data_IF_558636546982
#
_entry.id   IF_558636546982
#
_cell.length_a   1.000
_cell.length_b   1.000
_cell.length_c   1.000
_cell.angle_alpha   90.00
_cell.angle_beta   90.00
_cell.angle_gamma   90.00
#
_symmetry.space_group_name_H-M   'P 1'
#
loop_
_entity.id
_entity.type
_entity.pdbx_description
1 polymer ?
#
# COMPACT_ATOMS: atom_id res chain seq x y z
N UNK A 1 2.43 -21.26 -16.17
CA UNK A 1 3.01 -20.16 -16.25
C UNK A 1 4.48 -20.41 -16.54
N UNK A 2 5.25 -20.43 -17.38
CA UNK A 2 6.77 -20.36 -17.12
C UNK A 2 6.94 -19.28 -15.92
N UNK A 3 8.29 -20.39 -15.14
CA UNK A 3 8.58 -18.72 -14.76
C UNK A 3 9.47 -17.78 -15.33
N UNK A 4 9.17 -16.80 -14.90
CA UNK A 4 10.59 -15.90 -15.52
C UNK A 4 12.22 -16.09 -14.90
N UNK A 5 12.97 -15.94 -16.37
CA UNK A 5 14.41 -16.33 -15.55
C UNK A 5 14.76 -15.33 -15.53
N UNK A 6 15.23 -15.63 -13.70
CA UNK A 6 15.82 -14.50 -12.41
C UNK A 6 16.84 -13.78 -13.24
N UNK A 7 16.91 -12.65 -13.07
CA UNK A 7 17.99 -11.03 -13.65
C UNK A 7 17.83 -10.48 -12.75
N UNK A 8 19.13 -9.76 -12.45
CA UNK A 8 18.86 -8.45 -11.97
C UNK A 8 18.11 -7.21 -12.63
N UNK A 9 17.81 -6.78 -11.36
CA UNK A 9 16.80 -5.25 -11.57
C UNK A 9 17.69 -3.98 -11.30
N UNK A 10 18.26 -3.40 -12.08
CA UNK A 10 18.69 -2.09 -11.55
C UNK A 10 17.97 -1.36 -10.03
N UNK A 11 19.08 -1.03 -9.61
CA UNK A 11 18.73 0.19 -8.35
C UNK A 11 18.27 1.17 -8.68
N UNK A 12 16.78 1.38 -8.00
CA UNK A 12 16.33 2.59 -8.38
C UNK A 12 16.61 4.11 -7.04
N UNK A 13 16.25 4.90 -7.65
CA UNK A 13 17.02 6.51 -6.47
C UNK A 13 15.51 7.41 -6.48
N UNK A 14 14.93 7.05 -5.27
CA UNK A 14 14.25 8.40 -4.76
C UNK A 14 15.07 9.61 -4.23
N UNK A 15 15.20 10.63 -4.85
CA UNK A 15 15.70 11.77 -4.39
C UNK A 15 17.10 11.21 -3.65
N UNK A 16 18.10 10.92 -2.90
CA UNK A 16 18.80 10.32 -1.66
C UNK A 16 18.97 8.70 -1.21
N UNK A 17 17.32 8.29 -1.25
CA UNK A 17 16.88 7.09 -1.12
C UNK A 17 17.24 6.15 -2.65
N UNK A 18 18.34 5.50 -1.64
CA UNK A 18 18.44 4.27 -2.94
C UNK A 18 18.04 2.89 -2.17
N UNK A 19 17.21 2.39 -3.37
CA UNK A 19 16.15 1.07 -3.50
C UNK A 19 17.07 0.06 -3.93
N UNK A 20 18.30 -0.85 -3.32
CA UNK A 20 18.74 -1.99 -4.41
C UNK A 20 18.01 -2.88 -4.82
N UNK A 21 16.61 -3.15 -3.98
CA UNK A 21 15.59 -4.09 -4.90
C UNK A 21 14.64 -2.99 -5.23
N UNK A 22 14.00 -2.87 -6.04
CA UNK A 22 13.27 -1.73 -5.79
C UNK A 22 11.60 -2.14 -6.03
N UNK A 23 11.12 -2.41 -4.25
CA UNK A 23 10.15 -3.12 -4.12
C UNK A 23 9.84 -2.29 -3.14
N UNK A 24 8.15 -2.15 -3.27
CA UNK A 24 7.41 -0.92 -2.39
C UNK A 24 6.70 -1.64 -1.72
N UNK A 25 6.10 -1.91 -0.62
CA UNK A 25 4.61 -2.34 0.82
C UNK A 25 3.82 -1.07 0.16
N UNK A 26 2.91 -1.29 -0.48
CA UNK A 26 1.78 -0.41 -0.81
C UNK A 26 1.39 -0.15 0.94
N UNK A 27 1.07 1.38 0.89
CA UNK A 27 0.34 1.45 2.05
C UNK A 27 -1.21 1.40 2.16
N UNK A 28 -1.40 0.61 2.96
CA UNK A 28 -3.04 -0.17 3.18
C UNK A 28 -3.69 0.00 4.82
N UNK A 29 -5.08 1.15 4.24
CA UNK A 29 -5.63 1.63 5.57
C UNK A 29 -5.82 0.53 6.59
N UNK A 30 -5.38 0.38 8.08
CA UNK A 30 -5.62 -0.69 8.88
C UNK A 30 -4.84 -1.66 8.59
N UNK A 31 -3.54 -2.04 7.70
CA UNK A 31 -2.87 -2.79 7.71
C UNK A 31 -1.40 -2.43 8.02
N UNK A 32 -0.92 -1.74 7.16
CA UNK A 32 0.50 -0.99 6.98
C UNK A 32 0.73 -0.42 8.27
N UNK A 33 0.26 -0.45 9.38
CA UNK A 33 0.92 -0.18 10.66
C UNK A 33 2.50 -0.60 10.60
N UNK A 34 2.88 0.51 11.96
CA UNK A 34 4.01 -0.50 12.23
C UNK A 34 4.60 -2.13 12.64
N UNK A 35 3.21 -2.67 13.52
CA UNK A 35 3.31 -4.07 13.42
C UNK A 35 3.68 -4.75 12.14
N UNK A 36 2.47 -4.63 10.90
CA UNK A 36 2.63 -5.15 10.28
C UNK A 36 4.30 -4.83 9.32
N UNK A 37 4.87 -3.75 9.40
CA UNK A 37 5.89 -3.25 8.66
C UNK A 37 6.86 -4.17 9.22
N UNK A 38 7.15 -3.88 10.29
CA UNK A 38 8.58 -4.37 11.33
C UNK A 38 8.33 -6.02 10.65
N UNK A 39 7.26 -6.96 10.76
CA UNK A 39 7.11 -8.06 10.37
C UNK A 39 7.63 -8.44 8.75
N UNK A 40 7.38 -7.14 8.03
CA UNK A 40 7.92 -7.51 6.48
C UNK A 40 9.21 -7.13 6.50
N UNK A 41 9.96 -6.27 7.21
CA UNK A 41 11.14 -5.70 7.02
C UNK A 41 11.70 -6.47 7.83
N UNK A 42 11.54 -7.55 8.54
CA UNK A 42 12.16 -8.74 9.10
C UNK A 42 12.43 -10.23 7.60
N UNK A 43 11.43 -9.59 6.97
CA UNK A 43 12.25 -10.49 5.63
C UNK A 43 12.88 -10.33 4.43
N UNK A 44 12.74 -8.98 4.44
CA UNK A 44 13.88 -8.22 3.20
C UNK A 44 13.61 -6.97 3.12
N UNK A 45 14.36 -6.02 2.54
CA UNK A 45 14.94 -5.06 2.11
C UNK A 45 14.05 -4.11 1.01
N UNK A 46 13.11 -3.45 1.34
CA UNK A 46 12.06 -3.23 0.61
C UNK A 46 12.00 -1.26 1.34
N UNK A 47 10.87 -0.74 0.46
CA UNK A 47 10.59 0.43 1.00
C UNK A 47 9.48 0.37 1.44
N UNK A 48 9.25 0.40 2.95
CA UNK A 48 7.62 0.15 3.54
C UNK A 48 6.99 1.12 3.86
N UNK A 49 6.05 1.61 2.79
CA UNK A 49 5.47 2.51 3.09
C UNK A 49 4.04 2.91 4.18
N UNK A 50 3.79 3.54 5.18
CA UNK A 50 3.34 3.59 6.13
C UNK A 50 1.55 3.82 5.67
N UNK A 51 0.63 2.83 6.46
CA UNK A 51 -0.94 3.52 5.98
C UNK A 51 -1.02 4.93 5.87
N UNK A 52 -2.36 5.12 4.60
CA UNK A 52 -2.47 6.27 4.28
C UNK A 52 -2.84 7.31 5.85
N UNK A 53 -2.43 8.71 6.09
CA UNK A 53 -2.69 9.61 7.42
C UNK A 53 -3.40 10.67 6.23
N UNK A 54 -4.08 11.47 7.29
CA UNK A 54 -5.19 12.31 6.94
C UNK A 54 -4.38 13.68 7.13
N UNK A 55 -3.83 14.04 6.29
CA UNK A 55 -3.29 15.97 6.47
C UNK A 55 -3.71 16.88 7.59
N UNK A 56 -5.54 17.11 7.47
CA UNK A 56 -5.74 17.89 8.37
C UNK A 56 -6.08 17.37 9.58
N UNK A 57 -6.14 16.18 9.52
CA UNK A 57 -5.88 15.39 11.26
C UNK A 57 -4.54 15.18 11.77
N UNK A 58 -3.80 15.69 11.01
CA UNK A 58 -2.50 15.24 11.43
C UNK A 58 -2.71 17.40 11.91
N UNK A 59 -2.46 18.24 11.33
CA UNK A 59 -2.71 19.62 11.87
C UNK A 59 -3.58 19.60 12.82
N UNK A 60 -4.77 19.49 12.85
CA UNK A 60 -5.33 19.60 14.03
C UNK A 60 -5.17 18.73 15.29
N UNK A 61 -4.15 17.78 15.38
CA UNK A 61 -3.23 17.23 16.32
C UNK A 61 -4.59 16.06 16.80
N UNK A 62 -4.68 15.03 16.03
CA UNK A 62 -5.79 14.29 16.44
C UNK A 62 -4.49 13.41 16.96
N UNK A 63 -4.61 12.28 18.41
CA UNK A 63 -3.78 11.32 19.20
C UNK A 63 -3.71 9.79 18.38
N UNK A 64 -5.27 9.73 17.70
CA UNK A 64 -5.12 8.45 16.83
C UNK A 64 -4.03 8.56 15.56
N UNK A 65 -4.46 9.49 14.77
CA UNK A 65 -3.55 10.02 13.47
C UNK A 65 -2.46 10.03 13.85
N UNK A 66 -1.75 10.96 14.67
CA UNK A 66 -0.36 10.77 15.25
C UNK A 66 0.12 9.44 15.63
N UNK A 67 -0.76 8.51 16.55
CA UNK A 67 0.16 7.30 16.92
C UNK A 67 0.42 6.19 15.36
N UNK A 68 -1.03 6.09 14.46
CA UNK A 68 -0.77 5.67 13.54
C UNK A 68 0.21 5.98 12.40
N UNK A 69 0.52 7.55 12.45
CA UNK A 69 1.98 8.23 11.93
C UNK A 69 3.44 7.43 12.67
N UNK A 70 3.49 7.00 13.42
CA UNK A 70 4.70 6.63 14.47
C UNK A 70 5.41 5.29 13.57
N UNK A 71 6.73 5.39 13.77
CA UNK A 71 7.76 4.68 13.22
C UNK A 71 8.51 3.59 14.44
N UNK A 72 8.75 2.47 13.99
CA UNK A 72 8.98 1.70 15.33
C UNK A 72 11.14 2.37 15.42
N UNK A 73 11.59 1.64 16.36
CA UNK A 73 12.69 1.14 16.51
C UNK A 73 13.42 0.57 15.63
N UNK A 74 14.41 0.99 14.77
CA UNK A 74 14.95 0.38 13.38
C UNK A 74 14.04 0.34 11.93
N UNK A 75 13.48 0.79 11.85
CA UNK A 75 12.55 1.19 10.82
C UNK A 75 13.92 2.47 9.90
N UNK A 76 14.65 1.85 8.55
CA UNK A 76 15.22 2.34 8.16
C UNK A 76 15.03 3.63 7.08
N UNK A 77 14.01 3.54 6.88
CA UNK A 77 13.54 4.56 5.78
C UNK A 77 12.00 4.46 6.19
N UNK A 78 12.11 5.82 6.96
CA UNK A 78 10.74 6.40 7.28
C UNK A 78 9.90 7.48 6.52
N UNK A 79 9.04 6.60 5.81
CA UNK A 79 8.32 6.23 4.70
C UNK A 79 6.48 6.65 4.97
N UNK A 80 6.10 7.31 4.89
CA UNK A 80 4.48 8.09 5.21
C UNK A 80 3.88 8.10 4.09
N UNK A 81 2.57 7.82 3.94
CA UNK A 81 1.42 8.12 3.25
C UNK A 81 0.86 9.03 3.86
N UNK A 82 0.28 10.30 2.68
CA UNK A 82 -0.34 11.04 2.86
C UNK A 82 -1.35 11.29 2.18
N UNK A 83 -2.61 11.66 2.65
CA UNK A 83 -4.16 11.94 2.06
C UNK A 83 -4.20 13.00 2.30
N UNK A 84 -4.75 14.45 1.60
CA UNK A 84 -5.50 15.36 1.33
C UNK A 84 -5.68 16.30 0.60
N UNK A 85 -7.10 16.94 0.93
CA UNK A 85 -7.49 17.67 -0.41
C UNK A 85 -7.19 19.12 -0.36
N UNK A 86 -6.96 19.85 0.58
CA UNK A 86 -6.34 21.34 0.68
C UNK A 86 -5.15 21.05 0.74
N UNK A 87 -4.03 21.98 -0.51
CA UNK A 87 -2.86 22.37 -0.12
C UNK A 87 -2.18 23.04 0.84
N UNK A 88 -2.84 23.48 1.34
CA UNK A 88 -2.02 24.35 2.82
C UNK A 88 -2.01 23.34 3.76
N UNK A 89 -3.21 22.52 3.89
CA UNK A 89 -2.76 21.46 5.02
C UNK A 89 -2.13 20.23 4.65
N UNK A 90 -1.75 20.10 3.30
CA UNK A 90 -0.75 19.36 2.89
C UNK A 90 0.41 19.78 3.65
N UNK A 91 0.93 21.25 3.20
CA UNK A 91 2.09 21.40 3.30
C UNK A 91 2.25 21.77 4.66
N UNK A 92 1.42 21.88 5.59
CA UNK A 92 1.73 22.20 6.76
C UNK A 92 1.67 20.35 7.83
N UNK A 93 1.32 19.65 7.09
CA UNK A 93 1.40 18.17 7.92
C UNK A 93 3.09 17.55 7.49
N UNK A 94 3.67 17.84 6.31
CA UNK A 94 4.82 17.49 5.75
C UNK A 94 5.66 18.30 6.75
N UNK A 95 5.47 19.24 6.94
CA UNK A 95 6.34 20.37 7.69
C UNK A 95 6.48 19.48 9.70
N UNK A 96 5.32 19.38 9.73
CA UNK A 96 4.83 18.94 10.68
C UNK A 96 5.65 17.59 10.96
N UNK A 97 5.05 16.81 10.03
CA UNK A 97 6.06 15.64 9.73
C UNK A 97 7.37 15.33 9.80
N UNK A 98 7.97 16.07 9.16
CA UNK A 98 9.63 16.15 8.86
C UNK A 98 10.29 16.65 10.89
N UNK A 99 9.39 17.79 11.07
CA UNK A 99 9.56 18.53 12.52
C UNK A 99 10.16 17.36 13.49
N UNK A 100 8.77 16.79 13.41
CA UNK A 100 8.68 15.78 14.74
C UNK A 100 8.42 14.19 14.79
N UNK A 101 8.76 13.61 13.15
CA UNK A 101 9.17 11.97 13.29
C UNK A 101 10.82 11.98 12.10
N UNK A 102 10.85 12.91 11.99
CA UNK A 102 12.01 13.08 11.13
C UNK A 102 12.09 12.05 9.45
N UNK A 103 11.02 12.34 8.71
CA UNK A 103 10.44 11.41 7.47
C UNK A 103 11.42 11.39 6.43
N UNK A 104 11.66 10.05 6.23
CA UNK A 104 12.89 10.29 4.99
C UNK A 104 11.89 10.09 3.34
N UNK A 105 10.48 9.96 3.58
CA UNK A 105 9.73 9.79 2.34
C UNK A 105 8.27 10.45 2.85
N UNK A 106 7.76 11.08 1.55
CA UNK A 106 6.20 11.08 1.33
C UNK A 106 5.65 10.71 -0.17
N UNK A 107 4.76 9.75 0.29
CA UNK A 107 4.00 9.57 -0.06
C UNK A 107 2.36 10.03 -0.60
N UNK A 108 1.36 10.22 -1.34
CA UNK A 108 0.83 10.88 -1.84
C UNK A 108 -0.35 9.96 -2.06
N UNK A 109 -1.31 9.75 -1.97
CA UNK A 109 -2.72 8.93 -2.06
C UNK A 109 -3.60 10.10 -2.89
N UNK A 110 -3.53 9.48 -4.27
CA UNK A 110 -4.61 9.92 -5.44
C UNK A 110 -5.35 8.07 -6.07
N UNK A 111 -5.40 7.45 -4.99
CA UNK A 111 -6.25 6.53 -5.33
C UNK A 111 -6.95 5.38 -4.75
N UNK A 112 -7.09 5.71 -3.33
CA UNK A 112 -8.12 5.43 -2.56
C UNK A 112 -9.69 5.15 -3.34
N UNK A 113 -10.16 4.67 -3.79
CA UNK A 113 -11.50 4.27 -4.16
C UNK A 113 -12.76 4.34 -3.42
N UNK A 114 -12.80 4.38 -2.16
CA UNK A 114 -13.38 4.35 -1.20
C UNK A 114 -14.64 5.69 -1.18
N UNK A 115 -15.71 4.73 -1.30
CA UNK A 115 -16.88 5.83 -1.19
C UNK A 115 -16.84 6.80 -0.32
N UNK A 116 -16.73 6.67 1.07
CA UNK A 116 -16.30 7.95 1.62
C UNK A 116 -14.93 9.21 1.58
N UNK A 117 -15.01 8.48 0.81
CA UNK A 117 -13.67 9.52 0.12
C UNK A 117 -13.53 10.40 -1.39
N UNK A 118 -14.21 9.30 -1.77
CA UNK A 118 -14.44 9.68 -3.18
C UNK A 118 -15.72 10.45 -3.94
N UNK A 119 -16.59 10.51 -2.92
CA UNK A 119 -18.31 11.26 -2.75
C UNK A 119 -17.74 13.07 -2.55
N UNK A 120 -16.55 13.28 -1.33
CA UNK A 120 -16.12 14.23 -1.43
C UNK A 120 -15.16 14.71 -2.43
N UNK A 121 -14.88 14.40 -3.23
CA UNK A 121 -13.62 14.51 -4.47
C UNK A 121 -12.28 14.49 -3.77
N UNK A 122 -12.32 13.41 -3.05
CA UNK A 122 -10.77 13.18 -3.17
C UNK A 122 -10.37 11.81 -3.50
N UNK A 123 -9.36 11.29 -2.77
CA UNK A 123 -8.67 9.98 -3.26
C UNK A 123 -8.43 9.94 -5.20
N UNK A 124 -9.55 8.92 -5.02
CA UNK A 124 -9.33 8.54 -7.03
C UNK A 124 -10.16 9.65 -7.43
N UNK A 125 -10.59 10.18 -7.17
CA UNK A 125 -11.43 12.08 -7.77
C UNK A 125 -10.34 13.04 -7.73
N UNK A 126 -9.23 13.18 -7.17
CA UNK A 126 -8.88 14.22 -7.25
C UNK A 126 -8.06 13.99 -8.75
N UNK A 127 -6.94 13.53 -9.52
CA UNK A 127 -6.85 13.38 -11.06
C UNK A 127 -7.90 13.84 -12.17
N UNK A 128 -9.09 14.03 -11.75
CA UNK A 128 -10.22 14.34 -12.54
C UNK A 128 -10.08 15.62 -12.46
N UNK A 129 -9.11 16.35 -11.89
CA UNK A 129 -8.98 17.67 -11.29
C UNK A 129 -7.51 18.37 -11.72
N UNK A 130 -6.95 18.44 -12.76
CA UNK A 130 -5.80 18.77 -12.80
C UNK A 130 -4.93 19.80 -12.13
N UNK A 131 -5.86 21.00 -11.94
CA UNK A 131 -5.61 22.52 -11.33
C UNK A 131 -5.63 21.92 -9.44
N UNK A 132 -6.20 21.03 -9.05
CA UNK A 132 -6.35 20.69 -7.81
C UNK A 132 -5.08 19.62 -7.60
N UNK A 133 -5.04 18.73 -8.51
CA UNK A 133 -4.01 17.31 -8.33
C UNK A 133 -2.59 18.05 -7.92
N UNK A 134 -2.30 19.18 -9.28
CA UNK A 134 -0.84 19.74 -8.89
C UNK A 134 -0.80 21.02 -8.17
N UNK A 135 -1.90 21.43 -7.51
CA UNK A 135 -1.87 22.60 -6.71
C UNK A 135 -1.24 21.38 -5.29
N UNK A 136 -1.57 20.89 -4.86
CA UNK A 136 -1.63 19.83 -3.99
C UNK A 136 -0.32 18.95 -3.86
N UNK A 137 0.03 18.52 -4.77
CA UNK A 137 1.64 17.65 -5.31
C UNK A 137 2.83 18.81 -5.00
N UNK A 138 2.50 20.11 -6.13
CA UNK A 138 3.15 20.92 -6.16
C UNK A 138 3.98 22.03 -4.15
N UNK A 139 2.38 21.93 -3.69
CA UNK A 139 2.66 22.43 -1.82
C UNK A 139 3.10 21.26 -0.92
N UNK A 140 3.02 19.70 -1.51
CA UNK A 140 3.82 18.86 -0.81
C UNK A 140 5.26 18.55 -1.26
N UNK A 141 5.97 18.75 -2.61
CA UNK A 141 6.81 18.73 -3.06
C UNK A 141 7.58 20.14 -2.41
N UNK A 142 6.93 21.47 -2.53
CA UNK A 142 7.92 22.93 -2.09
C UNK A 142 7.94 22.29 -0.66
N UNK A 143 7.17 21.66 0.28
CA UNK A 143 7.11 21.76 2.05
C UNK A 143 7.77 20.80 2.52
N UNK A 144 8.19 19.61 1.54
CA UNK A 144 9.16 18.39 1.84
C UNK A 144 10.87 18.95 1.77
N UNK A 145 10.75 19.85 0.53
CA UNK A 145 12.00 20.37 0.43
C UNK A 145 12.86 19.38 -0.28
N UNK A 146 14.02 18.87 0.36
CA UNK A 146 15.38 17.55 0.07
C UNK A 146 14.55 16.39 0.24
N UNK A 147 13.53 16.16 1.06
CA UNK A 147 12.72 14.94 1.08
C UNK A 147 12.06 14.64 -0.03
N UNK A 148 12.57 13.46 -0.87
CA UNK A 148 11.54 13.05 -1.80
C UNK A 148 9.98 12.78 -1.91
N UNK A 149 9.30 13.11 -2.86
CA UNK A 149 7.90 13.20 -2.82
C UNK A 149 7.70 12.05 -3.52
N UNK A 150 6.33 11.13 -3.66
CA UNK A 150 6.47 10.48 -4.77
C UNK A 150 4.10 10.39 -4.51
N UNK A 151 3.73 10.01 -5.89
CA UNK A 151 2.16 9.71 -5.60
C UNK A 151 2.06 8.51 -6.05
N UNK A 152 1.09 8.05 -5.79
CA UNK A 152 -0.05 6.80 -5.67
C UNK A 152 -1.34 6.87 -6.52
N UNK A 153 -1.25 6.20 -7.52
CA UNK A 153 -3.24 6.50 -8.13
C UNK A 153 -3.30 5.34 -9.10
N UNK A 154 -4.31 5.32 -9.08
CA UNK A 154 -4.77 4.64 -10.56
C UNK A 154 -5.39 4.87 -11.77
N UNK A 155 -5.29 4.10 -12.83
CA UNK A 155 -5.98 4.44 -14.22
C UNK A 155 -6.71 5.47 -14.27
N UNK A 156 -7.66 5.87 -13.32
CA UNK A 156 -9.21 6.70 -13.72
C UNK A 156 -10.45 6.43 -13.01
N UNK A 157 -11.43 7.07 -12.99
CA UNK A 157 -12.49 6.62 -12.37
C UNK A 157 -13.04 5.47 -13.04
N UNK A 158 -13.09 5.08 -14.37
CA UNK A 158 -13.55 4.23 -15.27
C UNK A 158 -12.86 4.55 -16.48
N UNK A 159 -12.93 3.64 -17.71
CA UNK A 159 -12.27 3.18 -18.89
C UNK A 159 -12.84 4.47 -19.61
N UNK A 160 -14.02 5.21 -19.36
CA UNK A 160 -13.80 6.61 -20.33
C UNK A 160 -13.52 7.60 -19.39
N UNK A 161 -13.21 7.48 -18.22
CA UNK A 161 -12.58 8.58 -17.58
C UNK A 161 -11.18 8.54 -17.27
N UNK A 162 -10.48 8.53 -18.07
CA UNK A 162 -9.06 7.83 -17.66
C UNK A 162 -7.90 8.82 -17.21
N UNK A 163 -7.26 9.17 -16.35
CA UNK A 163 -6.16 9.94 -15.50
C UNK A 163 -4.92 9.66 -15.46
N UNK A 164 -4.46 8.52 -15.66
CA UNK A 164 -3.16 8.57 -15.53
C UNK A 164 -1.79 8.78 -15.88
N UNK A 165 -2.19 8.92 -17.50
CA UNK A 165 -0.77 10.08 -18.19
C UNK A 165 -0.63 11.14 -18.09
N UNK A 166 -1.78 11.97 -17.30
CA UNK A 166 -1.86 13.68 -17.20
C UNK A 166 -1.62 13.19 -15.88
N UNK A 167 -1.74 12.45 -14.92
CA UNK A 167 -1.44 12.51 -13.20
C UNK A 167 0.29 12.56 -13.59
N UNK A 168 0.49 11.33 -14.05
CA UNK A 168 2.08 10.89 -14.34
C UNK A 168 2.78 12.28 -14.89
N UNK A 169 2.29 12.83 -15.69
CA UNK A 169 3.09 14.47 -16.00
C UNK A 169 2.93 15.08 -15.28
N UNK A 170 1.56 15.49 -14.60
CA UNK A 170 1.53 16.67 -13.57
C UNK A 170 2.72 15.99 -12.35
N UNK A 171 2.86 15.12 -11.68
CA UNK A 171 3.71 14.52 -11.06
C UNK A 171 5.16 14.43 -11.22
N UNK A 172 5.09 14.70 -12.48
CA UNK A 172 6.79 15.08 -12.68
C UNK A 172 7.11 16.10 -13.03
N UNK A 173 6.37 17.35 -13.22
CA UNK A 173 6.18 18.76 -13.75
C UNK A 173 6.52 19.21 -12.16
N UNK A 174 5.74 18.80 -11.33
CA UNK A 174 5.83 19.42 -10.07
C UNK A 174 7.00 18.75 -9.27
N UNK A 175 7.67 17.73 -9.50
CA UNK A 175 8.96 17.37 -8.90
C UNK A 175 9.23 16.28 -8.55
N UNK A 176 8.07 15.41 -8.51
CA UNK A 176 8.26 13.68 -7.76
C UNK A 176 9.56 13.14 -8.12
N UNK A 177 9.87 12.25 -7.36
CA UNK A 177 10.71 11.47 -7.49
C UNK A 177 10.49 10.48 -8.17
N UNK A 178 9.17 9.96 -8.20
CA UNK A 178 8.74 8.87 -9.12
C UNK A 178 6.96 8.95 -8.42
N UNK A 179 6.53 8.16 -9.26
CA UNK A 179 4.60 7.31 -9.38
C UNK A 179 4.45 5.85 -8.98
N UNK A 180 3.58 5.39 -8.85
CA UNK A 180 2.90 4.67 -8.57
C UNK A 180 1.72 4.53 -9.23
N UNK A 181 1.63 3.43 -10.09
CA UNK A 181 0.02 2.95 -11.31
C UNK A 181 -0.07 2.09 -10.23
N UNK A 182 -1.35 2.37 -9.86
CA UNK A 182 -2.29 0.91 -9.67
C UNK A 182 -3.18 0.18 -10.65
N UNK A 183 -2.33 -0.46 -11.72
CA UNK A 183 -3.15 -0.57 -13.30
C UNK A 183 -4.75 -0.97 -13.01
N UNK A 184 -5.63 -0.33 -12.28
CA UNK A 184 -7.29 -0.47 -12.08
C UNK A 184 -8.07 0.78 -12.04
N UNK A 185 -8.84 1.15 -12.74
CA UNK A 185 -9.98 2.38 -12.09
C UNK A 185 -10.17 2.19 -11.18
N UNK A 186 -11.16 3.12 -10.47
CA UNK A 186 -11.64 2.95 -9.52
C UNK A 186 -13.10 2.25 -9.37
N UNK A 187 -13.65 2.21 -10.46
CA UNK A 187 -14.73 1.52 -10.46
C UNK A 187 -14.21 0.22 -10.45
N UNK A 188 -13.24 -0.39 -11.36
CA UNK A 188 -12.71 -2.02 -10.78
C UNK A 188 -12.72 -2.27 -9.25
N UNK A 189 -12.28 -1.75 -8.51
CA UNK A 189 -11.98 -1.86 -7.36
C UNK A 189 -10.76 -2.90 -7.13
N UNK A 190 -11.21 -4.23 -7.16
CA UNK A 190 -9.98 -5.14 -7.20
C UNK A 190 -10.60 -6.36 -7.98
N UNK A 191 -11.52 -6.19 -8.84
CA UNK A 191 -12.27 -6.90 -9.83
C UNK A 191 -11.56 -7.08 -11.07
N UNK A 192 -11.15 -8.29 -11.66
CA UNK A 192 -10.90 -8.19 -13.19
C UNK A 192 -9.05 -8.76 -13.00
N UNK A 193 -8.73 -8.42 -13.76
CA UNK A 193 -7.23 -8.35 -14.17
C UNK A 193 -6.40 -6.52 -13.91
N UNK A 194 -5.60 -6.64 -13.32
CA UNK A 194 -4.67 -5.56 -13.45
C UNK A 194 -4.41 -5.30 -14.86
N UNK A 195 -4.40 -4.25 -15.71
CA UNK A 195 -3.67 -4.02 -17.00
C UNK A 195 -2.70 -2.99 -17.00
N UNK A 196 -1.65 -4.29 -16.97
CA UNK A 196 0.32 -3.41 -16.99
C UNK A 196 0.14 -2.71 -18.54
N UNK A 197 -0.44 -3.02 -19.47
CA UNK A 197 0.01 -2.00 -20.54
C UNK A 197 -0.65 -1.07 -20.16
N UNK A 198 -0.93 -0.36 -19.55
CA UNK A 198 -1.51 0.86 -18.63
C UNK A 198 -0.20 1.46 -18.06
N UNK A 199 0.28 0.49 -17.60
CA UNK A 199 1.69 0.92 -16.66
C UNK A 199 2.96 1.11 -17.64
N UNK A 200 3.06 0.24 -19.31
CA UNK A 200 3.60 0.36 -20.20
C UNK A 200 3.50 1.88 -20.82
N UNK A 201 2.60 2.04 -21.00
CA UNK A 201 1.88 3.84 -21.30
C UNK A 201 2.54 4.63 -20.61
N UNK A 202 2.46 4.53 -19.22
CA UNK A 202 2.86 5.57 -18.06
C UNK A 202 4.83 5.51 -18.31
N UNK A 203 5.19 4.59 -18.72
CA UNK A 203 6.31 4.63 -18.57
C UNK A 203 7.29 4.69 -19.94
N UNK A 204 6.60 5.04 -20.90
CA UNK A 204 6.89 5.44 -22.50
C UNK A 204 6.54 7.14 -22.07
N UNK A 205 5.67 7.86 -20.99
CA UNK A 205 5.22 8.91 -21.27
C UNK A 205 5.88 10.10 -20.34
N UNK A 206 6.60 9.72 -18.85
CA UNK A 206 7.44 10.39 -18.11
C UNK A 206 8.44 10.05 -17.76
N UNK A 207 9.51 10.43 -17.47
CA UNK A 207 10.92 10.65 -17.43
C UNK A 207 11.50 9.77 -16.01
N UNK A 208 10.55 10.30 -15.06
CA UNK A 208 10.50 9.90 -13.85
C UNK A 208 9.80 8.52 -13.66
N UNK A 209 10.32 7.63 -12.63
CA UNK A 209 10.56 5.85 -12.30
C UNK A 209 9.59 5.87 -12.18
N UNK A 210 9.04 5.37 -12.58
CA UNK A 210 7.48 4.17 -12.47
C UNK A 210 7.42 3.08 -11.75
N UNK A 211 6.84 3.16 -10.34
CA UNK A 211 6.32 1.90 -9.98
C UNK A 211 5.06 1.15 -10.63
N UNK A 212 5.01 -0.27 -10.96
CA UNK A 212 4.12 -1.01 -11.59
C UNK A 212 3.12 -1.64 -9.86
N UNK A 213 1.96 -1.88 -9.93
CA UNK A 213 1.14 -2.11 -8.98
C UNK A 213 -0.42 -2.99 -9.32
N UNK A 214 -0.45 -3.80 -9.06
CA UNK A 214 -1.85 -4.78 -9.39
C UNK A 214 -1.15 -6.36 -9.57
N UNK A 215 -1.81 -7.28 -9.07
CA UNK A 215 -1.71 -8.36 -9.38
C UNK A 215 -0.63 -9.69 -9.55
N UNK A 216 0.12 -8.76 -8.63
CA UNK A 216 1.24 -9.62 -7.52
C UNK A 216 1.20 -10.50 -6.93
N UNK A 217 1.15 -11.94 -6.95
CA UNK A 217 0.51 -12.64 -6.31
C UNK A 217 2.00 -14.17 -5.98
N UNK A 218 2.51 -13.76 -6.79
CA UNK A 218 4.02 -14.69 -7.03
C UNK A 218 5.44 -13.63 -7.11
N UNK A 219 6.29 -13.76 -6.69
CA UNK A 219 7.44 -13.22 -6.81
C UNK A 219 8.32 -12.92 -8.52
N UNK A 220 7.45 -14.01 -8.96
CA UNK A 220 8.17 -13.99 -10.32
C UNK A 220 6.95 -13.40 -11.41
N UNK A 221 5.83 -12.84 -10.78
CA UNK A 221 4.85 -11.77 -11.42
C UNK A 221 5.54 -10.55 -11.32
N UNK A 222 6.35 -10.30 -9.94
CA UNK A 222 7.01 -9.07 -9.96
C UNK A 222 7.98 -8.74 -11.24
N UNK A 223 9.09 -9.94 -11.37
CA UNK A 223 9.90 -9.90 -12.71
C UNK A 223 9.52 -9.83 -14.24
N UNK A 224 8.03 -10.53 -14.54
CA UNK A 224 7.23 -10.30 -15.40
C UNK A 224 6.64 -8.77 -15.62
N UNK A 225 6.04 -7.80 -14.52
CA UNK A 225 5.81 -7.25 -14.63
C UNK A 225 6.70 -5.96 -15.21
N UNK A 226 7.81 -5.80 -14.04
CA UNK A 226 9.14 -4.79 -14.95
C UNK A 226 9.34 -5.42 -16.26
N UNK A 227 9.59 -6.50 -16.29
CA UNK A 227 10.01 -6.62 -17.82
C UNK A 227 9.30 -6.45 -18.94
N UNK A 228 7.69 -6.63 -18.72
CA UNK A 228 6.55 -6.57 -19.50
C UNK A 228 6.34 -4.93 -19.88
N UNK A 229 6.79 -4.16 -18.56
CA UNK A 229 6.37 -2.77 -19.17
C UNK A 229 7.42 -1.78 -18.64
N UNK A 230 8.55 -2.20 -18.67
CA UNK A 230 9.74 -1.06 -18.29
C UNK A 230 9.99 -0.69 -17.38
N UNK A 231 8.85 -0.87 -15.75
CA UNK A 231 8.77 -0.19 -14.71
C UNK A 231 9.97 -0.41 -14.16
N UNK A 232 10.77 1.00 -13.28
CA UNK A 232 11.78 0.50 -12.55
C UNK A 232 11.63 -0.29 -11.53
N UNK A 233 10.05 -0.57 -10.88
CA UNK A 233 10.44 -1.83 -10.05
C UNK A 233 8.69 -1.50 -9.49
N UNK A 234 8.17 -2.24 -8.53
CA UNK A 234 7.08 -2.94 -8.00
C UNK A 234 6.35 -2.45 -6.93
N UNK A 235 5.38 -2.22 -6.20
CA UNK A 235 4.39 -2.23 -5.39
C UNK A 235 3.61 -3.26 -4.82
N UNK A 236 3.58 -3.91 -3.88
CA UNK A 236 3.13 -4.87 -2.98
C UNK A 236 1.85 -4.35 -2.79
N UNK A 237 0.83 -4.63 -2.76
CA UNK A 237 -0.51 -4.65 -1.97
C UNK A 237 -0.88 -6.29 -1.49
N UNK A 238 -2.34 -6.28 -1.69
CA UNK A 238 -3.04 -7.68 -1.85
C UNK A 238 -2.05 -9.21 -1.38
N UNK A 239 -0.85 -9.27 -2.64
CA UNK A 239 0.40 -10.36 -2.56
C UNK A 239 0.60 -10.56 -0.95
N UNK A 240 1.20 -9.39 -0.06
CA UNK A 240 1.84 -9.73 0.98
C UNK A 240 1.02 -10.14 2.10
N UNK A 241 -0.34 -10.29 1.67
CA UNK A 241 -1.13 -10.16 2.94
C UNK A 241 -1.29 -11.95 3.78
N UNK A 242 -0.48 -11.71 4.89
CA UNK A 242 -0.55 -12.87 5.90
C UNK A 242 0.33 -14.00 5.18
N UNK A 243 1.60 -12.71 4.61
CA UNK A 243 3.02 -13.37 4.17
C UNK A 243 3.67 -12.48 4.05
N UNK A 244 4.94 -11.93 5.26
CA UNK A 244 5.57 -11.41 5.32
C UNK A 244 6.87 -11.72 4.66
N UNK A 245 7.26 -13.23 4.77
CA UNK A 245 8.34 -13.80 4.07
C UNK A 245 8.06 -13.20 2.05
N UNK A 246 7.04 -12.54 1.73
CA UNK A 246 6.74 -12.31 0.39
C UNK A 246 7.93 -11.47 -0.08
N UNK A 247 8.64 -10.96 0.89
CA UNK A 247 9.75 -9.77 0.41
C UNK A 247 10.64 -10.40 0.54
N UNK A 248 11.29 -11.69 1.00
CA UNK A 248 12.73 -12.28 0.99
C UNK A 248 12.18 -12.86 -0.60
N UNK A 249 11.86 -13.63 -1.07
CA UNK A 249 11.06 -14.14 -1.89
C UNK A 249 11.29 -12.91 -2.98
N UNK A 250 10.89 -11.65 -2.85
CA UNK A 250 10.94 -10.98 -3.76
C UNK A 250 12.37 -10.09 -3.80
N UNK A 251 12.86 -9.93 -2.96
CA UNK A 251 14.49 -9.89 -3.20
C UNK A 251 15.47 -10.89 -4.07
N UNK A 252 15.16 -12.03 -3.58
CA UNK A 252 15.66 -13.47 -3.84
C UNK A 252 15.63 -13.22 -5.52
N UNK A 253 14.06 -13.13 -6.45
CA UNK A 253 13.95 -13.59 -7.82
C UNK A 253 14.58 -11.95 -8.50
N UNK A 254 14.51 -10.90 -7.39
CA UNK A 254 14.89 -9.66 -8.39
C UNK A 254 16.47 -9.74 -8.39
N UNK A 255 16.96 -10.15 -7.37
CA UNK A 255 18.91 -9.95 -7.15
C UNK A 255 19.31 -10.67 -8.73
N UNK A 256 19.06 -11.40 -9.26
CA UNK A 256 19.77 -11.93 -10.55
C UNK A 256 20.43 -13.16 -9.76
N UNK A 257 20.31 -13.61 -8.65
CA UNK A 257 21.07 -14.98 -8.55
C UNK A 257 19.87 -15.86 -8.45
N UNK A 258 20.32 -17.33 -8.08
CA UNK A 258 20.03 -18.39 -8.23
C UNK A 258 18.41 -18.39 -6.84
N UNK A 259 17.72 -18.41 -6.91
CA UNK A 259 16.20 -17.87 -6.47
C UNK A 259 16.02 -18.72 -5.30
N UNK A 260 15.98 -18.39 -3.91
CA UNK A 260 15.75 -19.38 -2.54
C UNK A 260 14.70 -18.78 -1.90
N UNK A 261 13.23 -19.47 -2.64
CA UNK A 261 11.57 -18.99 -2.19
C UNK A 261 11.55 -19.74 -0.59
N UNK A 262 11.34 -18.91 -0.25
CA UNK A 262 10.57 -19.50 1.41
C UNK A 262 9.33 -21.21 1.57
N UNK A 263 9.37 -21.76 1.90
CA UNK A 263 8.14 -22.81 1.78
C UNK A 263 7.78 -22.60 3.03
N UNK A 264 6.70 -21.83 3.79
CA UNK A 264 6.38 -21.90 5.02
C UNK A 264 5.75 -23.27 5.41
N UNK A 265 5.99 -23.64 6.61
CA UNK A 265 4.93 -24.45 7.00
C UNK A 265 3.78 -24.16 7.50
N UNK A 266 2.81 -24.59 7.88
CA UNK A 266 1.44 -24.05 9.03
C UNK A 266 2.09 -23.47 10.35
N UNK A 267 3.27 -24.29 10.59
CA UNK A 267 4.23 -24.59 12.11
C UNK A 267 4.46 -22.87 12.05
N UNK A 268 5.24 -22.57 10.65
CA UNK A 268 6.22 -20.98 10.44
C UNK A 268 4.74 -19.89 10.65
N UNK A 269 3.52 -20.01 9.55
CA UNK A 269 3.06 -19.50 9.79
C UNK A 269 1.94 -18.88 11.11
N UNK A 270 1.38 -20.01 12.07
CA UNK A 270 0.98 -19.78 13.47
C UNK A 270 2.15 -19.24 14.37
N UNK A 271 3.28 -19.03 14.19
CA UNK A 271 4.92 -18.49 15.38
C UNK A 271 4.81 -16.84 14.38
N UNK A 272 4.31 -16.39 13.27
CA UNK A 272 4.07 -15.30 12.44
C UNK A 272 3.01 -14.21 13.27
N UNK A 273 1.72 -15.82 13.38
CA UNK A 273 0.83 -14.87 13.57
C UNK A 273 0.70 -14.18 14.92
N UNK A 274 1.25 -15.52 15.83
CA UNK A 274 1.70 -14.62 17.54
C UNK A 274 2.55 -13.57 17.56
N UNK A 275 3.75 -13.68 16.85
CA UNK A 275 4.58 -12.05 16.35
C UNK A 275 3.88 -11.30 16.38
N UNK A 276 2.88 -11.51 15.18
CA UNK A 276 2.12 -10.06 14.65
C UNK A 276 1.28 -9.31 16.11
N UNK A 277 0.49 -10.43 16.55
CA UNK A 277 -0.05 -10.03 17.85
C UNK A 277 0.14 -9.22 19.00
N UNK A 278 2.24 -9.98 19.28
CA UNK A 278 2.94 -9.28 20.39
C UNK A 278 2.90 -7.84 19.79
N UNK A 279 3.59 -7.67 18.52
CA UNK A 279 3.69 -6.40 17.80
C UNK A 279 2.56 -5.75 18.25
N UNK A 280 1.27 -5.89 17.80
CA UNK A 280 0.44 -5.05 17.92
C UNK A 280 0.32 -5.08 19.11
N UNK A 281 0.60 -5.45 20.87
CA UNK A 281 0.06 -5.34 21.57
C UNK A 281 0.85 -4.14 21.95
N UNK A 282 2.27 -4.46 21.86
CA UNK A 282 3.55 -3.92 22.39
C UNK A 282 2.91 -2.15 21.78
N UNK A 283 2.65 -2.30 20.27
CA UNK A 283 2.14 -0.69 19.42
C UNK A 283 1.10 0.11 19.95
N UNK A 284 -0.05 -0.63 20.03
CA UNK A 284 -1.30 -0.05 20.76
C UNK A 284 -1.36 0.33 22.16
N UNK A 285 -1.85 1.63 22.75
CA UNK A 285 -2.12 0.99 24.12
C UNK A 285 -3.54 1.16 24.20
N UNK A 286 -4.02 0.03 24.36
CA UNK A 286 -5.52 -0.33 24.04
C UNK A 286 -5.77 -1.83 24.93
N UNK A 287 -6.42 -1.90 25.54
CA UNK A 287 -7.23 -3.17 26.03
C UNK A 287 -6.48 -4.01 25.10
N UNK A 288 -6.38 -5.39 25.52
CA UNK A 288 -6.02 -6.65 24.44
C UNK A 288 -7.00 -7.11 24.09
N UNK A 289 -8.03 -7.55 23.90
CA UNK A 289 -9.39 -7.60 23.38
C UNK A 289 -9.84 -6.70 21.93
N UNK A 290 -9.70 -5.37 22.64
CA UNK A 290 -9.72 -4.21 21.05
C UNK A 290 -8.42 -4.38 20.42
N UNK A 291 -7.19 -4.91 20.90
CA UNK A 291 -6.18 -4.95 20.05
C UNK A 291 -6.11 -6.21 19.42
N UNK A 292 -6.25 -7.34 20.12
CA UNK A 292 -6.82 -8.63 18.85
C UNK A 292 -7.95 -8.43 18.49
N UNK A 293 -8.66 -7.76 18.48
CA UNK A 293 -9.72 -7.53 17.88
C UNK A 293 -9.45 -7.02 16.38
N UNK A 294 -8.45 -6.13 16.12
CA UNK A 294 -7.68 -6.01 14.65
C UNK A 294 -7.05 -6.51 14.12
N UNK A 295 -6.67 -7.88 15.08
CA UNK A 295 -5.91 -8.90 14.37
C UNK A 295 -6.66 -9.54 13.63
N UNK A 296 -8.11 -9.94 13.64
CA UNK A 296 -8.77 -11.11 13.08
C UNK A 296 -9.15 -10.87 11.81
N UNK A 297 -8.82 -10.07 10.96
CA UNK A 297 -8.74 -9.76 9.70
C UNK A 297 -7.33 -10.21 8.91
N UNK A 298 -6.23 -10.27 10.14
CA UNK A 298 -5.34 -10.63 9.21
C UNK A 298 -5.12 -12.31 9.55
N UNK A 299 -5.40 -12.98 10.69
CA UNK A 299 -5.60 -14.17 10.95
C UNK A 299 -6.31 -15.16 9.70
N UNK A 300 -7.53 -14.34 8.80
CA UNK A 300 -8.16 -15.42 7.95
C UNK A 300 -7.27 -14.81 6.63
N UNK A 301 -6.43 -13.96 6.21
CA UNK A 301 -4.97 -13.71 5.54
C UNK A 301 -4.21 -14.64 5.74
N UNK A 302 -3.46 -15.02 7.07
CA UNK A 302 -2.78 -15.62 7.15
C UNK A 302 -3.00 -17.20 6.51
N UNK A 303 -4.03 -17.87 6.84
CA UNK A 303 -4.90 -19.19 6.94
C UNK A 303 -5.04 -19.02 5.04
N UNK A 304 -4.93 -18.36 4.49
CA UNK A 304 -5.57 -18.21 2.76
C UNK A 304 -4.66 -19.51 2.08
N UNK A 305 -5.73 -20.07 1.25
CA UNK A 305 -4.83 -21.32 0.61
C UNK A 305 -4.51 -22.55 1.25
N UNK A 306 -4.53 -22.13 2.38
CA UNK A 306 -3.89 -23.70 3.43
C UNK A 306 -5.21 -24.64 3.89
N UNK A 307 -4.97 -25.85 3.39
CA UNK A 307 -6.39 -26.73 3.94
C UNK A 307 -6.45 -26.69 5.79
N UNK A 308 -6.99 -25.68 5.88
CA UNK A 308 -7.29 -25.25 7.74
C UNK A 308 -8.65 -25.53 7.32
N UNK A 309 -9.48 -26.75 8.22
CA UNK A 309 -10.99 -27.06 8.49
C UNK A 309 -11.88 -25.20 8.65
N UNK A 310 -12.95 -25.52 8.44
CA UNK A 310 -13.95 -24.70 8.41
C UNK A 310 -13.82 -24.42 10.24
N UNK A 311 -13.78 -24.96 11.13
CA UNK A 311 -13.96 -25.11 12.92
C UNK A 311 -12.67 -23.99 13.02
N UNK A 312 -11.39 -24.12 12.32
CA UNK A 312 -9.95 -23.79 12.75
C UNK A 312 -10.07 -22.46 12.46
N UNK A 313 -10.79 -22.08 11.11
CA UNK A 313 -11.22 -20.77 10.43
C UNK A 313 -11.80 -19.76 11.33
N UNK A 314 -12.92 -20.62 12.05
CA UNK A 314 -13.95 -20.22 12.89
C UNK A 314 -13.46 -19.39 13.81
N UNK A 315 -12.61 -19.87 14.73
CA UNK A 315 -11.92 -19.68 16.09
C UNK A 315 -11.36 -18.85 15.73
N UNK A 316 -10.36 -19.12 15.03
CA UNK A 316 -9.30 -17.67 14.58
C UNK A 316 -10.15 -16.78 14.06
N UNK A 317 -11.10 -16.05 13.74
CA UNK A 317 -11.94 -14.93 13.34
C UNK A 317 -12.59 -14.75 15.27
N UNK A 318 -12.67 -15.55 15.80
CA UNK A 318 -13.50 -15.36 17.05
C UNK A 318 -12.26 -14.83 18.39
N UNK A 319 -10.73 -15.21 17.90
CA UNK A 319 -10.16 -14.45 19.07
C UNK A 319 -10.11 -13.28 19.50
N UNK A 320 -10.01 -13.35 20.68
CA UNK A 320 -9.97 -12.01 21.51
C UNK A 320 -9.05 -11.70 22.68
N UNK A 321 -8.04 -12.81 23.13
CA UNK A 321 -6.43 -12.61 23.80
C UNK A 321 -5.26 -13.50 22.72
N UNK A 322 -4.50 -13.14 23.29
CA UNK A 322 -3.16 -13.59 22.66
C UNK A 322 -3.30 -15.39 23.24
N UNK A 323 -3.86 -15.63 24.36
CA UNK A 323 -3.93 -16.57 24.60
C UNK A 323 -4.59 -17.97 24.27
N UNK A 324 -6.07 -17.11 23.73
CA UNK A 324 -6.99 -18.12 22.44
C UNK A 324 -6.55 -18.24 21.28
N UNK A 325 -5.67 -17.24 21.33
CA UNK A 325 -4.56 -17.16 19.59
C UNK A 325 -3.94 -18.83 19.99
N UNK A 326 -3.26 -18.53 20.49
CA UNK A 326 -2.05 -19.83 20.90
C UNK A 326 -2.76 -21.03 20.69
N UNK A 327 -3.90 -20.78 21.82
CA UNK A 327 -4.73 -22.51 21.90
C UNK A 327 -5.29 -22.76 20.59
N UNK A 328 -5.58 -21.93 19.77
CA UNK A 328 -6.11 -21.97 18.65
C UNK A 328 -5.03 -22.78 17.21
N UNK A 329 -3.89 -21.94 17.45
CA UNK A 329 -2.55 -22.50 16.47
C UNK A 329 -2.16 -23.07 17.31
N UNK A 330 -2.18 -23.91 18.20
CA UNK A 330 -1.28 -25.17 19.24
C UNK A 330 -2.46 -26.44 17.89
N UNK A 331 -3.72 -26.42 17.81
CA UNK A 331 -4.38 -27.38 16.61
C UNK A 331 -3.66 -27.43 14.97
N UNK A 332 -2.99 -26.58 15.20
CA UNK A 332 -2.37 -26.33 13.72
C UNK A 332 -1.33 -28.08 13.83
N UNK A 333 -1.67 -28.46 12.35
CA UNK A 333 -0.82 -29.74 11.43
C UNK A 333 0.71 -28.76 11.01
N UNK A 334 1.61 -28.37 12.19
CA UNK A 334 2.64 -27.48 12.09
C UNK A 334 3.53 -28.11 10.67
N UNK A 335 3.47 -29.46 10.55
CA UNK A 335 4.19 -29.61 9.70
C UNK A 335 3.86 -29.32 7.52
N UNK A 336 2.52 -29.38 7.38
CA UNK A 336 2.12 -29.11 6.38
C UNK A 336 2.61 -27.66 5.82
N UNK A 337 2.81 -27.59 4.63
CA UNK A 337 3.24 -26.78 3.76
C UNK A 337 2.37 -26.14 2.61
N UNK A 338 2.36 -24.73 2.15
CA UNK A 338 1.49 -24.33 1.22
C UNK A 338 1.33 -25.19 0.06
N UNK A 339 0.13 -25.72 0.03
CA UNK A 339 -0.04 -26.26 -1.59
C UNK A 339 -0.09 -25.50 -2.77
N UNK A 340 0.51 -25.77 -3.80
CA UNK A 340 0.85 -24.67 -5.00
C UNK A 340 -0.38 -24.19 -5.30
N UNK A 341 -1.48 -24.60 -5.56
CA UNK A 341 -2.57 -23.79 -6.06
C UNK A 341 -3.23 -22.64 -4.64
N UNK A 342 -2.38 -22.84 -3.41
CA UNK A 342 -2.51 -21.93 -2.66
C UNK A 342 -1.85 -20.67 -2.73
N UNK A 343 -0.89 -20.69 -3.15
CA UNK A 343 -0.01 -19.76 -3.62
C UNK A 343 -0.77 -18.35 -4.16
N UNK A 344 -1.71 -18.92 -5.26
CA UNK A 344 -2.24 -17.43 -6.26
C UNK A 344 -3.71 -17.34 -5.56
N UNK A 345 -3.92 -18.30 -4.24
CA UNK A 345 -5.27 -17.85 -3.68
C UNK A 345 -5.52 -16.06 -3.10
N UNK A 346 -6.89 -15.76 -3.57
CA UNK A 346 -6.56 -13.67 -3.35
C UNK A 346 -7.09 -13.41 -2.23
N UNK A 347 -6.17 -12.62 -1.88
CA UNK A 347 -6.32 -12.22 -0.40
C UNK A 347 -7.60 -11.12 -0.32
N UNK A 348 -7.83 -10.66 0.96
CA UNK A 348 -9.05 -9.70 1.26
C UNK A 348 -9.90 -9.12 0.00
N UNK A 349 -10.60 -8.07 0.24
CA UNK A 349 -11.13 -7.81 -1.25
C UNK A 349 -11.11 -8.08 -2.21
N UNK A 350 -12.05 -9.00 -3.20
CA UNK A 350 -11.97 -9.22 -4.55
C UNK A 350 -13.15 -8.73 -5.16
N UNK A 351 -13.93 -7.79 -4.66
CA UNK A 351 -15.16 -7.08 -5.15
C UNK A 351 -14.96 -5.84 -6.51
N UNK A 352 -16.26 -6.01 -7.35
CA UNK A 352 -15.99 -5.28 -8.65
C UNK A 352 -16.64 -5.60 -9.47
N UNK A 353 -16.76 -5.03 -10.58
CA UNK A 353 -16.88 -3.42 -10.39
C UNK A 353 -17.99 -2.98 -9.76
N UNK A 354 -17.85 -1.58 -9.43
CA UNK A 354 -18.98 -0.48 -8.68
C UNK A 354 -18.58 0.73 -9.04
N UNK A 355 -20.01 1.46 -9.48
CA UNK A 355 -20.24 3.13 -9.49
C UNK A 355 -19.66 4.15 -8.87
N UNK A 356 -18.47 4.49 -9.22
CA UNK A 356 -17.77 5.48 -8.03
C UNK A 356 -18.45 6.42 -7.66
N UNK A 357 -18.90 6.79 -6.55
CA UNK A 357 -19.21 8.32 -5.90
C UNK A 357 -18.57 9.37 -6.11
N UNK A 358 -19.38 9.96 -6.51
CA UNK A 358 -18.21 11.48 -6.81
C UNK A 358 -19.06 12.48 -6.78
N UNK A 359 -19.12 13.69 -6.79
CA UNK A 359 -19.70 15.27 -6.43
C UNK A 359 -20.43 15.28 -7.55
N UNK A 360 -21.72 15.83 -7.81
CA UNK A 360 -22.19 16.16 -8.73
C UNK A 360 -21.63 17.11 -9.84
N UNK A 361 -21.52 16.79 -10.91
CA UNK A 361 -20.66 17.60 -12.34
C UNK A 361 -19.04 17.22 -12.34
N UNK A 362 -18.65 16.33 -11.18
CA UNK A 362 -17.19 16.64 -10.95
C UNK A 362 -16.82 15.98 -12.26
N UNK A 363 -17.24 15.56 -13.26
CA UNK A 363 -16.44 14.84 -14.69
C UNK A 363 -16.84 15.69 -15.56
N UNK A 364 -17.43 16.92 -15.40
CA UNK A 364 -17.90 17.62 -16.72
C UNK A 364 -16.26 18.63 -17.22
N UNK A 365 -15.60 19.15 -15.96
CA UNK A 365 -14.69 19.57 -16.43
C UNK A 365 -12.87 19.78 -15.59
N UNK A 366 -12.21 18.95 -16.30
CA UNK A 366 -10.75 18.37 -16.04
C UNK A 366 -10.12 19.63 -15.25
N UNK A 367 -10.26 21.13 -15.84
CA UNK A 367 -9.42 22.26 -15.55
C UNK A 367 -9.86 23.11 -14.62
N UNK A 368 -11.70 22.86 -14.54
CA UNK A 368 -12.24 23.60 -13.16
C UNK A 368 -11.34 24.16 -11.91
N UNK A 369 -11.55 25.13 -11.69
CA UNK A 369 -10.76 25.02 -10.26
C UNK A 369 -11.78 25.37 -9.19
N UNK A 370 -11.16 24.26 -8.31
CA UNK A 370 -12.23 23.57 -6.95
C UNK A 370 -11.41 23.65 -5.78
N UNK A 371 -12.40 24.31 -4.87
CA UNK A 371 -11.92 24.04 -3.65
C UNK A 371 -13.03 23.39 -2.78
N UNK A 372 -12.25 22.39 -2.09
CA UNK A 372 -13.04 20.92 -1.51
C UNK A 372 -13.18 21.85 0.31
N UNK A 373 -14.51 21.58 0.37
CA UNK A 373 -14.95 21.77 1.48
C UNK A 373 -13.89 21.32 2.93
N UNK A 374 -14.12 21.72 3.63
CA UNK A 374 -12.93 20.99 5.30
C UNK A 374 -13.64 19.49 5.29
N UNK A 375 -15.15 18.99 5.58
CA UNK A 375 -15.49 18.27 5.60
C UNK A 375 -15.35 16.85 4.65
N UNK A 376 -14.32 17.36 3.26
CA UNK A 376 -13.50 16.44 2.23
C UNK A 376 -13.03 15.27 2.76
N UNK A 377 -12.19 15.79 4.03
CA UNK A 377 -10.83 14.80 4.38
C UNK A 377 -11.55 14.66 6.22
N UNK A 378 -12.69 15.03 6.25
CA UNK A 378 -13.31 14.31 7.42
C UNK A 378 -12.82 12.20 8.04
N UNK A 379 -12.35 12.63 9.00
CA UNK A 379 -12.01 10.62 9.95
C UNK A 379 -11.67 9.72 8.62
N UNK A 380 -10.84 10.04 7.70
CA UNK A 380 -10.00 8.89 6.47
C UNK A 380 -9.09 8.28 7.38
N UNK A 381 -8.72 8.73 8.31
CA UNK A 381 -7.25 7.96 8.85
C UNK A 381 -7.90 6.59 9.71
N UNK A 382 -7.10 5.13 9.05
CA UNK A 382 -7.56 4.31 9.91
C UNK A 382 -8.80 3.65 9.50
N UNK A 383 -8.87 2.83 8.22
CA UNK A 383 -10.34 3.18 7.65
C UNK A 383 -11.16 1.39 8.14
#
# INVERSE_FOLDING_TARGET
LDPAVPGAISPVHLGQIRLDTPVVLAPMAGVTDWPFRSLCLGWGAALYVNQMITARALVEEHSLTWKLAEFGHGEPIRSIQLYGTDPKYVALAVRMLKDRLDIDHVDMNFGCPAPKVTRNGGGAAIPVKHRLLGSIVESAVKAAGEVPVTIKFRKGIDDDHLTFLHSGRIAQEAGCAAVTLHARTAKDLYSGHADWDAITQLVEHIDIPVFGNGDIWEPWDALRMIRHTGAAGVEIGRGCLGRPWFFSDLVSVLSGKEPNLTRPSLGLVADVMLDHVRRLLEFYDQCEGDVVRRFRKHAGWYVAGWPVGKELRRRLHAVGSLDELTAVTADFDRDIVLPPEGVRVKRSHTGGPRKVALPEGWLSDPHEEIVLAASAEVNVSGG
#
